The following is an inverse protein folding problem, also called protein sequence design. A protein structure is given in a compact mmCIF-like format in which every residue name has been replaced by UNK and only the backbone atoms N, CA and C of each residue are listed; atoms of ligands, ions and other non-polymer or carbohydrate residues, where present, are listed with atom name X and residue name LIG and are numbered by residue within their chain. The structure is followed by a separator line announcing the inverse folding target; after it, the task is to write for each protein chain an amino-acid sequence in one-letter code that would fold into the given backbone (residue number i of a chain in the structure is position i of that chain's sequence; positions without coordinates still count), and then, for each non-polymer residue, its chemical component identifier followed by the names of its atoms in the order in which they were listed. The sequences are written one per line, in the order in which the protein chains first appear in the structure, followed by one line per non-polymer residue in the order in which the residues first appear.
data_IF_837612104242
#
_entry.id   IF_837612104242
#
_cell.length_a   1.000
_cell.length_b   1.000
_cell.length_c   1.000
_cell.angle_alpha   90.00
_cell.angle_beta   90.00
_cell.angle_gamma   90.00
#
_symmetry.space_group_name_H-M   'P 1'
#
loop_
_entity.id
_entity.type
_entity.pdbx_description
1 polymer ?
#
# COMPACT_ATOMS: atom_id res chain seq x y z
N UNK A 1 -6.68 7.47 -26.51
CA UNK A 1 -6.61 6.60 -25.84
C UNK A 1 -7.53 6.68 -24.58
N UNK A 2 -8.73 5.06 -24.93
CA UNK A 2 -9.88 5.15 -24.15
C UNK A 2 -9.64 3.51 -23.41
N UNK A 3 -10.72 2.87 -22.48
CA UNK A 3 -11.09 1.71 -22.89
C UNK A 3 -12.33 1.21 -23.51
N UNK A 4 -12.62 0.07 -23.95
CA UNK A 4 -13.95 -0.30 -24.88
C UNK A 4 -15.62 0.35 -24.09
N UNK A 5 -15.82 1.07 -24.91
CA UNK A 5 -17.13 1.94 -24.41
C UNK A 5 -17.26 3.24 -23.42
N UNK A 6 -16.05 3.19 -23.55
CA UNK A 6 -15.32 4.58 -22.79
C UNK A 6 -14.82 5.73 -24.09
N UNK A 7 -15.16 5.67 -25.04
CA UNK A 7 -14.86 7.33 -26.22
C UNK A 7 -15.72 7.95 -25.78
N UNK A 8 -14.83 9.31 -25.71
CA UNK A 8 -15.73 10.28 -25.52
C UNK A 8 -16.79 10.63 -26.38
N UNK A 9 -17.54 10.98 -26.80
CA UNK A 9 -18.79 10.72 -28.16
C UNK A 9 -19.38 12.30 -27.80
N UNK A 10 -19.11 13.46 -28.82
CA UNK A 10 -20.01 14.76 -28.72
C UNK A 10 -21.41 14.68 -29.56
N UNK A 11 -22.33 14.86 -29.10
CA UNK A 11 -23.43 15.04 -29.60
C UNK A 11 -24.41 16.48 -29.68
N UNK A 12 -25.55 16.11 -30.28
CA UNK A 12 -26.58 17.09 -30.06
C UNK A 12 -27.56 16.64 -29.52
N UNK A 13 -28.90 17.33 -28.59
CA UNK A 13 -30.23 17.08 -28.48
C UNK A 13 -30.89 16.08 -29.25
N UNK A 14 -30.36 16.47 -30.77
CA UNK A 14 -31.33 15.91 -31.95
C UNK A 14 -30.89 14.29 -32.25
N UNK A 15 -29.26 14.28 -32.31
CA UNK A 15 -28.30 12.81 -32.19
C UNK A 15 -28.19 12.09 -31.45
N UNK A 16 -27.80 12.38 -30.15
CA UNK A 16 -28.31 11.47 -28.67
C UNK A 16 -28.17 10.21 -29.12
N UNK A 17 -29.45 10.19 -29.35
CA UNK A 17 -29.67 8.41 -29.51
C UNK A 17 -28.83 7.66 -30.57
N UNK A 18 -29.05 8.43 -31.68
CA UNK A 18 -28.25 7.84 -32.82
C UNK A 18 -26.49 7.62 -32.44
N UNK A 19 -26.25 8.65 -31.57
CA UNK A 19 -24.89 8.47 -31.10
C UNK A 19 -24.53 7.61 -30.40
N UNK A 20 -25.16 7.10 -29.33
CA UNK A 20 -25.09 5.99 -28.56
C UNK A 20 -24.99 4.62 -29.36
N UNK A 21 -26.23 4.52 -30.07
CA UNK A 21 -26.28 3.77 -31.23
C UNK A 21 -25.14 3.26 -31.75
N UNK A 22 -24.29 4.16 -32.40
CA UNK A 22 -23.82 3.91 -33.05
C UNK A 22 -22.75 5.40 -33.11
N UNK A 23 -21.53 5.36 -32.16
CA UNK A 23 -20.54 5.48 -31.97
C UNK A 23 -19.83 5.81 -32.92
N UNK A 24 -19.22 7.45 -33.52
CA UNK A 24 -18.14 7.27 -34.33
C UNK A 24 -16.81 6.50 -33.68
N UNK A 25 -16.59 6.20 -35.07
CA UNK A 25 -15.11 6.05 -34.81
C UNK A 25 -13.92 7.11 -34.44
N UNK A 26 -12.89 5.98 -33.32
CA UNK A 26 -11.99 6.88 -32.55
C UNK A 26 -10.53 6.21 -33.65
N UNK A 27 -9.78 6.95 -33.37
CA UNK A 27 -8.46 6.74 -34.18
C UNK A 27 -7.77 5.05 -33.84
N UNK A 28 -8.02 4.54 -32.28
CA UNK A 28 -7.88 3.27 -31.92
C UNK A 28 -9.11 2.41 -32.72
N UNK A 29 -10.67 3.06 -32.54
CA UNK A 29 -11.13 1.44 -32.99
C UNK A 29 -11.29 1.46 -34.60
N UNK A 30 -11.24 2.57 -35.15
CA UNK A 30 -10.62 3.07 -36.52
C UNK A 30 -9.36 1.80 -37.24
N UNK A 31 -8.19 1.82 -36.35
CA UNK A 31 -7.55 0.88 -36.87
C UNK A 31 -7.41 -0.47 -36.54
N UNK A 32 -8.62 -0.70 -35.59
CA UNK A 32 -9.26 -2.43 -35.37
C UNK A 32 -10.06 -2.30 -36.44
N UNK A 33 -10.92 -1.50 -36.81
CA UNK A 33 -11.48 -2.05 -38.12
C UNK A 33 -10.46 -2.24 -39.41
N UNK A 34 -9.80 -1.42 -39.43
CA UNK A 34 -8.22 -1.37 -40.61
C UNK A 34 -8.02 -2.76 -40.43
N UNK A 35 -7.48 -3.35 -39.53
CA UNK A 35 -6.43 -4.57 -39.09
C UNK A 35 -7.72 -5.84 -39.62
N UNK A 36 -9.06 -5.83 -39.40
CA UNK A 36 -9.98 -6.64 -39.75
C UNK A 36 -10.03 -6.64 -41.43
N UNK A 37 -9.82 -5.22 -42.03
CA UNK A 37 -9.91 -5.27 -43.84
C UNK A 37 -8.98 -5.34 -44.30
N UNK A 38 -7.70 -5.11 -43.92
CA UNK A 38 -6.11 -4.74 -44.81
C UNK A 38 -5.49 -5.66 -44.17
N UNK A 39 -5.23 -6.49 -45.02
CA UNK A 39 -3.44 -7.50 -44.35
C UNK A 39 -2.78 -6.68 -44.30
N UNK A 40 -2.18 -5.99 -44.91
CA UNK A 40 -1.12 -5.03 -44.70
C UNK A 40 -0.91 -4.12 -43.32
N UNK A 41 -2.15 -3.94 -42.84
CA UNK A 41 -2.46 -3.20 -41.38
C UNK A 41 -1.91 -4.59 -40.27
N UNK A 42 -2.27 -5.95 -40.58
CA UNK A 42 -1.87 -6.71 -39.75
C UNK A 42 -0.95 -6.99 -39.18
N UNK A 43 0.18 -6.32 -40.42
CA UNK A 43 1.70 -6.55 -39.71
C UNK A 43 2.22 -5.49 -39.08
N UNK A 44 1.59 -4.34 -38.33
CA UNK A 44 1.80 -2.92 -38.44
C UNK A 44 1.52 -3.00 -36.97
N UNK A 45 2.20 -2.18 -36.00
CA UNK A 45 2.18 -1.91 -34.95
C UNK A 45 0.87 -0.69 -35.25
N UNK A 46 0.45 -0.03 -33.89
CA UNK A 46 -0.67 1.20 -33.74
C UNK A 46 0.17 2.40 -34.01
N UNK A 47 1.60 2.45 -33.86
CA UNK A 47 1.94 3.87 -33.84
C UNK A 47 2.79 3.81 -35.40
N UNK A 48 3.11 2.93 -36.25
CA UNK A 48 3.66 3.08 -36.74
C UNK A 48 2.44 3.30 -38.08
N UNK A 49 0.82 3.24 -37.91
CA UNK A 49 -0.67 2.65 -39.00
C UNK A 49 -0.10 3.97 -39.78
N UNK A 50 0.32 5.69 -39.14
CA UNK A 50 0.56 6.48 -39.27
C UNK A 50 1.48 7.08 -40.58
N UNK A 51 2.21 6.25 -40.94
CA UNK A 51 3.58 5.62 -41.68
C UNK A 51 2.87 5.76 -42.47
N UNK A 52 2.14 4.72 -43.18
CA UNK A 52 1.46 3.87 -44.05
C UNK A 52 -0.20 4.67 -44.67
N UNK A 53 -0.85 4.89 -43.50
CA UNK A 53 -2.06 5.47 -43.17
C UNK A 53 -2.57 6.88 -42.87
N UNK A 54 -3.38 7.58 -43.24
CA UNK A 54 -3.85 8.87 -43.28
C UNK A 54 -5.01 8.52 -42.46
N UNK A 55 -5.56 9.55 -41.32
CA UNK A 55 -7.16 9.57 -40.38
C UNK A 55 -7.87 10.37 -41.45
N UNK A 56 -8.89 9.96 -42.11
CA UNK A 56 -10.06 10.99 -42.63
C UNK A 56 -10.80 11.28 -41.58
N UNK A 57 -11.05 12.51 -41.17
CA UNK A 57 -11.72 12.98 -39.62
C UNK A 57 -13.15 12.96 -40.31
N UNK A 58 -13.59 13.39 -41.12
CA UNK A 58 -15.11 13.59 -41.93
C UNK A 58 -15.28 11.95 -41.77
N UNK A 59 -14.87 11.30 -42.13
CA UNK A 59 -15.48 9.65 -42.47
C UNK A 59 -14.90 8.58 -40.89
N UNK A 60 -14.06 9.42 -40.41
CA UNK A 60 -13.45 8.62 -38.87
C UNK A 60 -13.25 7.27 -39.96
N UNK A 61 -12.11 7.18 -40.72
CA UNK A 61 -11.36 6.16 -41.35
C UNK A 61 -9.88 6.33 -42.01
N UNK A 62 -9.48 5.28 -41.67
CA UNK A 62 -7.87 5.21 -42.06
C UNK A 62 -7.94 5.01 -43.60
N UNK A 63 -7.51 6.10 -44.14
CA UNK A 63 -7.03 5.93 -45.94
C UNK A 63 -5.51 4.97 -46.26
N UNK A 64 -5.67 4.65 -47.06
CA UNK A 64 -4.20 4.18 -47.77
C UNK A 64 -3.16 6.07 -48.12
N UNK A 65 -1.93 5.94 -48.02
CA UNK A 65 -1.03 7.01 -48.26
C UNK A 65 -1.47 7.23 -50.13
N UNK A 66 -1.74 8.22 -50.43
CA UNK A 66 -1.78 7.99 -51.98
C UNK A 66 -0.17 8.84 -52.65
N UNK A 67 0.84 9.64 -52.00
CA UNK A 67 1.25 10.88 -52.48
C UNK A 67 2.91 10.44 -51.17
N UNK A 68 3.81 9.58 -51.18
CA UNK A 68 4.99 9.20 -50.54
C UNK A 68 5.78 7.79 -51.33
N UNK A 69 6.98 7.60 -50.67
CA UNK A 69 7.57 6.39 -51.41
C UNK A 69 7.01 4.83 -51.46
N UNK A 70 7.15 4.25 -52.78
CA UNK A 70 6.49 3.38 -52.46
C UNK A 70 7.58 1.81 -51.89
N UNK A 71 6.81 1.72 -50.88
CA UNK A 71 7.32 0.33 -50.07
C UNK A 71 7.69 -0.98 -51.13
N UNK A 72 8.95 -0.90 -51.48
CA UNK A 72 9.44 -2.21 -52.10
C UNK A 72 8.98 -3.90 -51.69
N UNK A 73 8.12 -4.39 -52.47
CA UNK A 73 7.60 -5.90 -51.95
C UNK A 73 6.19 -5.76 -51.91
N UNK A 74 5.66 -4.43 -51.80
CA UNK A 74 4.51 -4.18 -51.64
C UNK A 74 3.15 -3.46 -52.58
N UNK A 75 2.89 -3.98 -53.52
CA UNK A 75 1.86 -3.19 -54.00
C UNK A 75 0.97 -2.37 -53.98
N UNK A 76 0.79 -0.79 -54.36
CA UNK A 76 -0.28 0.05 -53.56
C UNK A 76 0.35 0.07 -52.37
N UNK A 77 1.21 0.18 -51.33
CA UNK A 77 1.42 0.89 -50.16
C UNK A 77 2.80 1.81 -50.44
N UNK A 78 2.28 2.54 -49.82
CA UNK A 78 3.40 4.06 -49.50
C UNK A 78 3.62 4.57 -48.30
N UNK A 79 4.89 4.52 -48.11
CA UNK A 79 5.57 5.23 -46.95
C UNK A 79 6.13 6.68 -46.72
N UNK A 80 5.42 6.89 -45.28
CA UNK A 80 6.18 8.79 -45.27
C UNK A 80 6.20 8.97 -43.80
N UNK A 81 7.23 10.18 -43.43
CA UNK A 81 7.90 9.96 -42.56
C UNK A 81 6.89 10.90 -41.18
N UNK A 82 5.62 10.07 -41.53
CA UNK A 82 4.70 10.73 -40.32
C UNK A 82 4.85 9.73 -38.79
N UNK A 83 4.90 10.25 -37.85
CA UNK A 83 5.00 10.14 -36.49
C UNK A 83 3.60 10.00 -35.78
N UNK A 84 3.36 8.66 -35.49
CA UNK A 84 2.25 8.34 -34.84
C UNK A 84 2.29 8.50 -33.12
N UNK A 85 1.82 9.63 -33.12
CA UNK A 85 2.07 9.91 -31.59
C UNK A 85 0.74 9.22 -30.67
N UNK A 86 1.06 8.31 -29.85
CA UNK A 86 -0.24 7.36 -28.95
C UNK A 86 0.28 8.63 -27.55
N UNK A 87 -1.15 8.82 -27.34
CA UNK A 87 -1.20 10.48 -26.11
C UNK A 87 -0.50 9.62 -24.81
N UNK A 88 -0.10 10.51 -24.58
CA UNK A 88 0.73 10.39 -22.85
C UNK A 88 -0.31 10.29 -22.31
N UNK A 89 -0.09 9.23 -21.16
CA UNK A 89 -1.26 8.88 -20.43
C UNK A 89 -0.38 8.73 -19.09
N UNK A 90 -0.63 9.48 -18.21
CA UNK A 90 -0.58 9.67 -16.63
C UNK A 90 -0.54 8.08 -15.93
N UNK A 91 0.88 7.56 -15.18
CA UNK A 91 0.55 6.21 -15.02
C UNK A 91 -0.54 6.24 -13.82
N UNK A 92 -0.98 6.71 -13.06
CA UNK A 92 -2.26 6.79 -12.68
C UNK A 92 -3.65 6.52 -13.13
N UNK A 93 -3.64 6.54 -14.23
CA UNK A 93 -4.81 5.70 -15.86
C UNK A 93 -4.04 4.61 -15.93
N UNK A 94 -4.20 3.60 -14.72
CA UNK A 94 -3.88 1.89 -14.97
C UNK A 94 -3.77 1.18 -15.78
N UNK A 95 -5.30 1.17 -16.70
CA UNK A 95 -5.71 0.40 -17.39
C UNK A 95 -5.16 1.35 -18.96
N UNK A 96 -5.04 2.09 -19.15
CA UNK A 96 -5.03 3.18 -20.44
C UNK A 96 -3.48 3.26 -20.52
N UNK A 97 -2.73 2.77 -19.52
CA UNK A 97 -1.65 2.34 -19.34
C UNK A 97 -1.14 1.23 -19.68
N UNK A 98 -1.95 0.27 -19.73
CA UNK A 98 -1.18 -1.14 -20.07
C UNK A 98 -1.75 -1.39 -21.43
N UNK A 99 -2.75 -0.94 -21.64
CA UNK A 99 -3.59 -0.99 -23.17
C UNK A 99 -2.31 0.04 -24.05
N UNK A 100 -1.82 0.75 -23.38
CA UNK A 100 -0.65 1.52 -24.36
C UNK A 100 0.24 1.22 -24.29
N UNK A 101 1.03 0.03 -23.57
CA UNK A 101 2.04 -0.69 -23.46
C UNK A 101 1.94 -1.59 -24.51
N UNK A 102 0.61 -2.67 -24.68
CA UNK A 102 0.19 -3.39 -25.50
C UNK A 102 0.26 -3.09 -26.93
N UNK A 103 -0.26 -1.74 -27.19
CA UNK A 103 -0.33 -1.31 -28.38
C UNK A 103 0.82 -1.00 -28.96
N UNK A 104 2.02 -0.99 -28.15
CA UNK A 104 3.69 -0.45 -28.29
C UNK A 104 4.00 -1.55 -29.08
N UNK A 105 3.66 -2.95 -28.67
CA UNK A 105 4.24 -4.31 -28.80
C UNK A 105 3.19 -5.60 -29.40
N UNK A 106 1.97 -5.51 -29.80
CA UNK A 106 1.17 -6.31 -30.43
C UNK A 106 0.84 -5.66 -31.90
N UNK A 107 0.84 -6.41 -32.74
CA UNK A 107 0.79 -6.14 -34.32
C UNK A 107 -0.89 -6.50 -34.56
N UNK A 108 -1.36 -6.05 -35.67
CA UNK A 108 -2.53 -6.36 -36.12
C UNK A 108 -3.57 -6.59 -35.13
N UNK A 109 -3.54 -5.76 -33.97
CA UNK A 109 -4.76 -5.54 -33.18
C UNK A 109 -6.27 -5.66 -33.92
N UNK A 110 -7.45 -6.50 -33.75
CA UNK A 110 -8.81 -5.90 -34.36
C UNK A 110 -9.61 -5.91 -33.53
N UNK A 111 -9.59 -5.82 -32.09
CA UNK A 111 -10.33 -5.85 -31.48
C UNK A 111 -9.96 -4.99 -29.71
N UNK A 112 -10.53 -4.66 -29.00
CA UNK A 112 -10.12 -4.72 -27.49
C UNK A 112 -9.83 -6.30 -26.67
N UNK A 113 -10.79 -7.03 -26.96
CA UNK A 113 -10.42 -8.28 -26.33
C UNK A 113 -9.36 -8.80 -27.37
N UNK A 114 -8.57 -8.92 -28.23
CA UNK A 114 -7.04 -9.01 -28.73
C UNK A 114 -6.20 -8.59 -28.31
N UNK A 115 -6.20 -7.63 -27.63
CA UNK A 115 -5.19 -6.44 -26.84
C UNK A 115 -4.59 -7.72 -25.35
N UNK A 116 -5.90 -8.32 -25.03
CA UNK A 116 -5.92 -8.94 -23.92
C UNK A 116 -5.05 -10.76 -24.52
N UNK A 117 -5.27 -11.32 -25.62
CA UNK A 117 -4.63 -12.09 -25.70
C UNK A 117 -3.23 -12.04 -26.25
N UNK A 118 -2.61 -13.17 -25.01
CA UNK A 118 -0.99 -13.44 -25.45
C UNK A 118 -0.63 -14.94 -25.42
N UNK A 119 0.36 -15.13 -26.88
CA UNK A 119 0.12 -16.37 -26.84
C UNK A 119 -0.82 -17.47 -26.95
N UNK A 120 -2.08 -16.96 -27.40
CA UNK A 120 -2.95 -17.36 -27.56
C UNK A 120 -4.05 -18.04 -26.52
N UNK A 121 -3.56 -17.44 -25.05
CA UNK A 121 -4.37 -17.50 -23.68
C UNK A 121 -5.07 -16.01 -23.82
N UNK A 122 -6.55 -15.84 -23.18
CA UNK A 122 -7.19 -14.59 -22.88
C UNK A 122 -6.97 -14.39 -21.58
N UNK A 123 -6.39 -13.13 -21.06
CA UNK A 123 -6.42 -12.52 -19.65
C UNK A 123 -7.56 -11.94 -19.53
N UNK A 124 -7.85 -11.89 -17.85
CA UNK A 124 -8.87 -11.08 -17.77
C UNK A 124 -8.70 -9.78 -17.93
N UNK A 125 -7.36 -8.83 -17.34
CA UNK A 125 -7.03 -7.59 -17.78
C UNK A 125 -5.89 -7.60 -18.50
N UNK A 126 -6.01 -6.37 -18.84
CA UNK A 126 -4.20 -5.85 -19.80
C UNK A 126 -2.98 -5.51 -19.03
N UNK A 127 -3.36 -5.85 -17.91
CA UNK A 127 -2.05 -6.02 -16.47
C UNK A 127 -1.38 -7.26 -16.62
N UNK A 128 -2.83 -7.91 -16.72
CA UNK A 128 -2.18 -9.46 -17.04
C UNK A 128 -1.73 -9.83 -18.21
N UNK A 129 -1.96 -9.53 -19.52
CA UNK A 129 -1.58 -9.62 -20.82
C UNK A 129 -0.35 -8.83 -20.78
N UNK A 130 0.26 -7.55 -20.04
CA UNK A 130 1.42 -7.32 -19.86
C UNK A 130 2.39 -7.44 -19.36
N UNK A 131 1.77 -8.36 -17.95
CA UNK A 131 3.04 -9.51 -17.28
C UNK A 131 3.11 -10.48 -18.00
N UNK A 132 2.12 -11.67 -18.67
CA UNK A 132 2.98 -12.60 -19.33
C UNK A 132 3.36 -12.54 -20.97
N UNK A 133 3.42 -10.99 -21.16
CA UNK A 133 4.41 -10.72 -22.31
C UNK A 133 6.39 -10.38 -21.55
N UNK A 134 6.43 -10.32 -20.33
CA UNK A 134 6.97 -9.76 -20.15
C UNK A 134 7.34 -8.17 -19.57
N UNK A 135 6.23 -7.80 -19.36
CA UNK A 135 6.24 -6.00 -20.04
C UNK A 135 6.16 -5.24 -18.81
N UNK A 136 5.93 -5.99 -17.77
CA UNK A 136 6.15 -5.53 -16.36
C UNK A 136 7.25 -6.26 -15.82
N UNK A 137 7.78 -5.33 -14.83
CA UNK A 137 9.01 -5.44 -13.92
C UNK A 137 8.45 -6.77 -13.39
N UNK A 138 8.70 -7.57 -12.97
CA UNK A 138 8.11 -8.66 -11.74
C UNK A 138 8.52 -8.74 -10.47
N UNK A 139 8.38 -8.45 -9.60
CA UNK A 139 9.02 -7.98 -8.02
C UNK A 139 9.30 -9.18 -7.47
N UNK A 140 9.52 -10.16 -8.19
CA UNK A 140 10.12 -11.32 -8.10
C UNK A 140 12.08 -11.04 -7.43
N UNK A 141 12.61 -10.09 -7.94
CA UNK A 141 13.77 -9.59 -7.82
C UNK A 141 13.91 -9.12 -6.08
N UNK A 142 12.78 -8.00 -6.51
CA UNK A 142 12.87 -7.06 -4.99
C UNK A 142 11.91 -8.38 -3.99
N UNK A 143 11.45 -9.09 -3.85
CA UNK A 143 11.03 -10.35 -3.46
C UNK A 143 12.60 -11.09 -2.39
N UNK A 144 13.50 -11.97 -4.05
CA UNK A 144 14.75 -12.29 -3.67
C UNK A 144 15.62 -11.21 -2.85
N UNK A 145 15.85 -9.66 -3.27
CA UNK A 145 16.36 -9.05 -2.23
C UNK A 145 16.04 -8.87 -1.24
N UNK A 146 14.69 -8.97 -0.76
CA UNK A 146 14.60 -8.78 0.64
C UNK A 146 14.85 -10.38 1.10
N UNK A 147 14.70 -11.39 0.66
CA UNK A 147 14.38 -12.69 1.47
C UNK A 147 16.39 -12.96 1.48
N UNK A 148 17.18 -12.36 0.46
CA UNK A 148 18.42 -12.29 0.93
C UNK A 148 18.90 -11.49 2.13
N UNK A 149 18.91 -10.62 1.94
CA UNK A 149 18.97 -9.33 3.34
C UNK A 149 18.11 -9.71 4.68
N UNK A 150 17.11 -10.62 4.64
CA UNK A 150 16.47 -11.52 5.96
C UNK A 150 17.76 -12.25 6.16
N UNK A 151 18.57 -12.98 5.48
CA UNK A 151 19.38 -13.79 6.40
C UNK A 151 20.55 -13.68 7.11
N UNK A 152 20.79 -12.03 6.56
CA UNK A 152 21.87 -11.06 6.78
C UNK A 152 21.96 -10.21 7.60
N UNK A 153 20.91 -9.44 7.80
CA UNK A 153 20.44 -8.34 8.44
C UNK A 153 19.29 -8.38 9.27
N UNK A 154 18.83 -7.02 10.06
CA UNK A 154 18.24 -6.94 11.23
C UNK A 154 17.06 -6.33 10.84
N UNK A 155 15.66 -6.63 11.45
CA UNK A 155 14.69 -6.29 10.87
C UNK A 155 14.26 -4.72 10.11
N UNK A 156 15.16 -3.68 10.64
CA UNK A 156 15.54 -2.80 10.67
C UNK A 156 15.88 -1.82 9.56
N UNK A 157 17.27 -2.90 9.17
CA UNK A 157 17.81 -2.73 7.69
C UNK A 157 16.77 -3.39 6.73
N UNK A 158 15.91 -4.69 6.60
CA UNK A 158 15.33 -4.97 5.62
C UNK A 158 13.71 -4.13 5.48
N UNK A 159 13.34 -3.12 6.51
CA UNK A 159 12.41 -2.45 6.51
C UNK A 159 12.79 -0.96 5.67
N UNK A 160 14.59 -1.02 6.09
CA UNK A 160 15.32 0.31 5.04
C UNK A 160 15.28 0.17 3.54
N UNK A 161 15.57 -1.12 2.95
CA UNK A 161 15.28 -1.46 1.68
C UNK A 161 14.00 -1.86 1.42
N UNK A 162 13.16 -2.37 1.88
CA UNK A 162 11.83 -2.18 1.41
C UNK A 162 11.32 -0.70 1.20
N UNK A 163 11.27 0.62 1.90
CA UNK A 163 11.26 1.71 1.89
C UNK A 163 12.06 2.03 0.49
N UNK A 164 13.19 1.82 0.28
CA UNK A 164 13.90 2.44 -0.72
C UNK A 164 13.34 1.82 -2.40
N UNK A 165 13.04 0.56 -2.14
CA UNK A 165 12.72 -0.20 -3.25
C UNK A 165 10.81 0.75 -3.21
N UNK A 166 9.83 0.86 -2.56
CA UNK A 166 8.51 1.41 -2.91
C UNK A 166 9.13 3.08 -3.08
N UNK A 167 10.30 3.78 -2.76
CA UNK A 167 10.51 4.95 -3.13
C UNK A 167 11.04 4.91 -4.50
N UNK A 168 11.80 4.44 -4.96
CA UNK A 168 12.59 4.48 -6.62
C UNK A 168 12.75 3.40 -7.18
N UNK A 169 11.62 2.63 -7.37
CA UNK A 169 11.83 0.79 -8.28
C UNK A 169 10.41 1.01 -7.91
N UNK A 170 9.64 1.46 -8.23
CA UNK A 170 8.07 1.86 -8.08
C UNK A 170 7.30 0.40 -8.48
N UNK A 171 7.48 -0.44 -7.53
CA UNK A 171 7.06 -2.34 -7.36
C UNK A 171 5.65 -1.94 -7.86
N UNK A 172 5.12 -3.32 -8.88
CA UNK A 172 4.30 -3.46 -9.28
C UNK A 172 2.95 -3.88 -8.45
N UNK A 173 3.36 -4.11 -7.62
CA UNK A 173 2.44 -4.59 -6.64
C UNK A 173 3.07 -4.59 -4.95
N UNK A 174 3.08 -3.34 -4.71
CA UNK A 174 3.13 -2.76 -3.45
C UNK A 174 3.15 -3.68 -2.17
N UNK A 175 1.81 -4.40 -2.04
CA UNK A 175 1.22 -4.64 -1.16
C UNK A 175 1.76 -6.17 -0.91
N UNK A 176 1.26 -7.04 -2.30
CA UNK A 176 2.00 -8.09 -2.67
C UNK A 176 3.10 -8.46 -1.88
N UNK A 177 4.19 -7.50 -2.23
CA UNK A 177 5.78 -7.38 -1.56
C UNK A 177 6.05 -7.15 -0.02
N UNK A 178 4.65 -6.88 0.38
CA UNK A 178 4.62 -6.80 1.93
C UNK A 178 4.30 -7.97 2.26
N UNK A 179 3.08 -8.26 2.11
CA UNK A 179 2.71 -9.42 2.76
C UNK A 179 3.88 -10.78 2.48
N UNK A 180 4.45 -11.08 1.45
CA UNK A 180 5.39 -11.56 1.46
C UNK A 180 6.41 -11.86 2.21
N UNK A 181 6.83 -10.60 2.61
CA UNK A 181 8.00 -10.15 3.72
C UNK A 181 7.93 -9.89 5.26
N UNK A 182 6.59 -9.31 5.61
CA UNK A 182 6.28 -8.91 6.89
C UNK A 182 6.46 -9.54 8.44
N UNK A 183 6.72 -10.86 8.21
CA UNK A 183 7.26 -11.45 8.91
C UNK A 183 8.97 -10.87 9.79
N UNK A 184 9.42 -11.16 8.47
CA UNK A 184 11.56 -11.31 8.52
C UNK A 184 11.29 -9.26 8.94
N UNK A 185 10.23 -9.03 8.31
CA UNK A 185 10.68 -7.03 8.70
C UNK A 185 10.01 -6.54 9.91
N UNK A 186 8.70 -7.60 10.76
CA UNK A 186 8.43 -6.90 12.12
C UNK A 186 9.30 -8.14 13.33
N UNK A 187 10.13 -8.68 13.12
CA UNK A 187 10.57 -10.19 14.11
C UNK A 187 11.18 -9.14 14.94
N UNK A 188 12.40 -8.02 15.25
CA UNK A 188 12.40 -7.07 16.12
C UNK A 188 11.20 -6.63 17.09
N UNK A 189 10.05 -5.98 16.35
CA UNK A 189 9.00 -6.10 17.06
C UNK A 189 8.06 -7.09 17.92
N UNK A 190 8.33 -8.27 17.54
CA UNK A 190 8.09 -9.11 18.47
C UNK A 190 8.80 -10.09 19.05
N UNK A 191 9.95 -10.11 18.86
CA UNK A 191 11.22 -10.21 20.05
C UNK A 191 11.06 -9.16 21.44
N UNK A 192 10.76 -8.06 21.00
CA UNK A 192 10.70 -6.88 21.87
C UNK A 192 9.59 -7.43 22.77
N UNK A 193 8.45 -7.90 21.78
CA UNK A 193 7.09 -8.46 22.93
C UNK A 193 7.53 -9.14 23.73
N UNK A 194 7.84 -9.95 23.27
CA UNK A 194 8.47 -11.59 23.87
C UNK A 194 9.15 -11.55 25.20
N UNK A 195 10.40 -10.41 24.99
CA UNK A 195 11.08 -9.97 26.19
C UNK A 195 10.13 -9.54 27.03
N UNK A 196 9.05 -8.53 27.12
CA UNK A 196 7.86 -8.47 28.19
C UNK A 196 7.86 -9.69 28.21
N UNK A 197 6.61 -9.87 27.92
CA UNK A 197 5.64 -10.96 27.88
C UNK A 197 5.58 -12.20 27.46
N UNK A 198 6.99 -12.76 27.37
CA UNK A 198 7.38 -14.52 27.22
C UNK A 198 5.79 -15.37 27.24
N UNK A 199 5.39 -15.14 28.32
CA UNK A 199 3.30 -15.91 28.14
C UNK A 199 2.67 -16.08 27.24
N UNK A 200 2.50 -14.45 27.00
CA UNK A 200 1.17 -14.13 26.58
C UNK A 200 1.07 -14.01 24.93
N UNK A 201 2.46 -13.58 24.08
CA UNK A 201 3.14 -13.57 22.61
C UNK A 201 3.47 -14.78 21.88
N UNK A 202 2.69 -15.59 21.79
CA UNK A 202 3.45 -17.10 20.96
C UNK A 202 3.33 -16.24 19.17
N UNK A 203 3.09 -15.50 18.83
CA UNK A 203 2.77 -15.31 17.34
C UNK A 203 2.73 -14.20 16.86
N UNK A 204 2.51 -13.70 15.32
CA UNK A 204 2.77 -12.51 14.94
C UNK A 204 1.11 -12.05 14.78
N UNK A 205 0.73 -10.78 15.18
CA UNK A 205 -0.64 -9.98 15.28
C UNK A 205 -0.47 -9.17 14.79
N UNK A 206 -2.16 -8.77 14.13
CA UNK A 206 -2.08 -7.25 13.08
C UNK A 206 -1.57 -6.05 14.03
N UNK A 207 -1.60 -6.38 15.52
CA UNK A 207 -0.65 -5.13 16.50
C UNK A 207 0.53 -5.01 15.83
N UNK A 208 1.03 -5.78 15.60
CA UNK A 208 2.99 -6.37 15.33
C UNK A 208 3.03 -5.69 13.74
N UNK A 209 2.03 -5.97 13.04
CA UNK A 209 2.26 -5.68 11.85
C UNK A 209 2.02 -4.20 11.58
N UNK A 210 1.18 -3.94 12.31
CA UNK A 210 0.52 -2.42 12.14
C UNK A 210 1.96 -1.50 12.45
N UNK A 211 2.48 -1.87 13.67
CA UNK A 211 3.68 -1.18 14.22
C UNK A 211 4.67 -1.21 13.17
N UNK A 212 5.12 -2.35 12.33
CA UNK A 212 6.38 -2.13 11.34
C UNK A 212 5.33 -1.39 10.52
N UNK A 213 4.18 -1.31 9.48
CA UNK A 213 4.12 -0.77 8.59
C UNK A 213 3.85 0.71 9.38
N UNK A 214 3.87 1.65 10.70
CA UNK A 214 3.96 2.97 10.64
C UNK A 214 5.91 3.22 10.73
N UNK A 215 6.62 2.23 11.34
CA UNK A 215 8.08 2.20 10.79
C UNK A 215 8.22 2.19 9.78
N UNK A 216 7.42 1.73 8.59
CA UNK A 216 8.02 1.65 6.91
C UNK A 216 7.36 3.26 6.79
N UNK A 217 6.00 3.47 6.89
CA UNK A 217 6.01 4.20 6.74
C UNK A 217 6.46 5.87 7.33
N UNK A 218 7.07 6.06 8.41
CA UNK A 218 8.28 7.10 8.55
C UNK A 218 9.34 7.24 7.63
N UNK A 219 9.81 6.21 7.35
CA UNK A 219 10.96 5.98 6.21
C UNK A 219 10.43 6.79 5.05
N UNK A 220 9.46 5.94 4.22
CA UNK A 220 9.15 6.40 3.15
C UNK A 220 8.59 7.86 3.05
N UNK A 221 8.28 8.52 4.53
CA UNK A 221 8.05 9.76 4.41
C UNK A 221 9.38 10.58 4.63
N UNK A 222 10.29 9.94 5.33
CA UNK A 222 11.28 10.83 5.10
C UNK A 222 12.09 10.47 3.48
N UNK A 223 12.08 9.63 2.77
CA UNK A 223 12.80 9.71 2.20
C UNK A 223 12.10 10.77 0.90
N UNK A 224 10.83 10.47 0.58
CA UNK A 224 9.91 11.05 -0.61
C UNK A 224 8.65 12.31 0.16
N UNK A 225 8.50 12.21 0.85
CA UNK A 225 7.15 12.83 1.82
C UNK A 225 5.76 12.62 1.30
N UNK A 226 6.21 11.04 0.86
CA UNK A 226 4.87 10.89 0.37
C UNK A 226 4.48 9.74 1.50
N UNK A 227 3.18 9.30 1.77
CA UNK A 227 2.35 8.02 2.67
C UNK A 227 2.57 6.86 2.31
N UNK A 228 2.20 6.10 3.01
CA UNK A 228 1.90 4.65 2.29
C UNK A 228 0.74 4.38 1.41
N UNK A 229 0.10 4.82 1.39
CA UNK A 229 -1.21 5.41 0.91
C UNK A 229 -1.00 5.56 -0.53
N UNK A 230 -0.20 6.53 -0.79
CA UNK A 230 0.11 7.39 -1.87
C UNK A 230 1.48 6.60 -2.75
N UNK A 231 1.83 5.47 -2.22
CA UNK A 231 3.03 4.29 -2.87
C UNK A 231 2.13 2.93 -2.63
N UNK A 232 0.76 3.28 -3.11
CA UNK A 232 -0.06 1.99 -3.42
C UNK A 232 0.38 1.23 -2.49
N UNK A 233 0.31 1.13 -1.38
CA UNK A 233 0.48 0.31 0.11
C UNK A 233 -1.25 0.65 0.76
N UNK A 234 -1.51 -0.38 1.63
CA UNK A 234 -2.24 0.15 2.80
C UNK A 234 -1.38 1.25 4.07
N UNK A 235 -2.82 1.95 4.49
CA UNK A 235 -2.20 2.59 5.42
C UNK A 235 -2.07 2.28 6.26
N UNK A 236 -1.30 2.58 7.88
CA UNK A 236 -1.07 2.24 8.81
C UNK A 236 -2.24 2.76 10.05
N UNK A 237 -3.13 1.69 10.75
CA UNK A 237 -4.09 2.40 11.32
C UNK A 237 -3.19 3.12 12.69
N UNK A 238 -3.21 4.59 12.33
CA UNK A 238 -2.29 5.27 13.64
C UNK A 238 -3.73 5.79 14.47
N UNK A 239 -4.92 5.40 14.23
CA UNK A 239 -5.94 5.82 14.74
C UNK A 239 -5.86 5.10 16.55
N UNK A 240 -4.96 4.19 16.47
CA UNK A 240 -4.28 3.04 17.57
C UNK A 240 -3.45 3.70 18.16
N UNK A 241 -2.91 4.38 17.68
CA UNK A 241 -1.41 5.08 18.06
C UNK A 241 -2.02 6.47 18.94
N UNK A 242 -3.10 6.51 19.71
CA UNK A 242 -3.07 7.58 20.25
C UNK A 242 -4.14 7.08 21.29
N UNK A 243 -4.63 6.16 21.53
CA UNK A 243 -6.02 5.63 22.37
C UNK A 243 -5.33 4.48 23.59
N UNK A 244 -4.14 3.73 23.06
CA UNK A 244 -3.64 3.36 23.79
C UNK A 244 -2.13 3.97 24.51
N UNK A 245 -2.61 4.89 25.02
CA UNK A 245 -1.63 5.57 25.61
C UNK A 245 -0.48 5.02 26.08
N UNK A 246 0.83 5.20 25.90
CA UNK A 246 1.65 4.92 26.24
C UNK A 246 2.21 4.85 27.69
N UNK A 247 1.70 5.08 28.33
CA UNK A 247 1.27 5.23 29.94
C UNK A 247 0.12 4.38 30.45
N UNK A 248 -0.50 3.67 29.84
CA UNK A 248 -1.28 2.74 30.20
C UNK A 248 -0.64 1.46 29.82
N UNK A 249 0.22 1.34 28.76
CA UNK A 249 1.52 0.15 28.85
C UNK A 249 2.22 0.20 29.80
N UNK A 250 2.58 1.50 30.03
CA UNK A 250 3.76 1.37 31.19
C UNK A 250 2.98 1.41 32.79
N UNK A 251 1.42 1.71 32.92
CA UNK A 251 1.00 1.05 33.86
C UNK A 251 0.68 -0.22 34.38
N UNK A 252 0.68 -1.02 33.22
CA UNK A 252 0.59 -2.21 33.47
C UNK A 252 1.85 -3.15 32.87
N UNK A 253 2.97 -2.97 33.27
CA UNK A 253 3.91 -3.84 33.11
C UNK A 253 4.99 -3.49 34.04
N UNK A 254 4.15 -2.90 35.26
CA UNK A 254 5.40 -3.50 36.38
C UNK A 254 5.43 -4.97 36.88
N UNK A 255 6.62 -4.82 36.97
CA UNK A 255 7.04 -6.24 37.76
C UNK A 255 6.07 -5.86 39.48
N UNK A 256 5.26 -7.06 39.50
CA UNK A 256 4.48 -7.21 40.47
C UNK A 256 5.56 -7.44 41.85
N UNK A 257 6.34 -8.56 41.64
CA UNK A 257 7.35 -9.32 42.91
C UNK A 257 8.33 -7.78 42.87
N UNK A 258 8.53 -6.75 42.71
CA UNK A 258 9.71 -5.74 42.75
C UNK A 258 8.62 -4.80 43.45
N UNK A 259 7.43 -4.07 42.95
CA UNK A 259 6.84 -3.33 43.64
C UNK A 259 6.13 -4.33 44.95
N UNK A 260 5.87 -5.22 45.10
CA UNK A 260 5.66 -5.92 46.64
C UNK A 260 6.81 -5.72 47.30
N UNK A 261 8.38 -6.38 46.71
CA UNK A 261 9.17 -6.41 47.53
C UNK A 261 9.38 -4.89 47.95
N UNK A 262 9.54 -3.86 47.32
CA UNK A 262 9.46 -2.38 47.45
C UNK A 262 8.66 -1.78 48.90
N UNK A 263 7.24 -2.52 48.36
CA UNK A 263 6.17 -2.59 49.69
C UNK A 263 6.73 -2.94 51.37
N UNK A 264 6.66 -3.94 51.45
CA UNK A 264 7.19 -4.96 52.26
C UNK A 264 8.48 -4.16 52.94
N UNK A 265 9.55 -3.61 52.30
CA UNK A 265 10.70 -2.87 53.02
C UNK A 265 10.28 -1.52 53.07
N UNK A 266 9.27 -0.91 53.13
CA UNK A 266 8.50 0.46 53.28
C UNK A 266 7.21 0.83 53.95
N UNK A 267 6.91 -0.11 53.87
CA UNK A 267 5.27 0.05 55.28
C UNK A 267 5.72 0.24 56.18
N UNK A 268 6.77 -0.90 56.58
CA UNK A 268 6.93 -0.05 58.57
C UNK A 268 8.19 1.11 58.78
N UNK A 269 7.62 2.22 57.99
CA UNK A 269 8.38 3.48 57.58
C UNK A 269 7.95 4.30 57.68
N UNK A 270 6.56 3.72 57.44
CA UNK A 270 5.06 4.95 57.46
C UNK A 270 4.76 5.38 59.31
N UNK A 271 4.37 6.89 58.79
CA UNK A 271 4.04 7.26 60.25
C UNK A 271 3.07 7.17 60.33
N UNK A 272 2.33 7.48 61.81
CA UNK A 272 1.01 7.27 62.34
C UNK A 272 0.01 7.80 61.09
N UNK A 273 0.56 9.08 61.04
CA UNK A 273 -0.82 9.47 59.31
C UNK A 273 -0.78 9.31 58.87
N UNK A 274 0.39 8.76 58.11
CA UNK A 274 0.76 8.25 56.47
C UNK A 274 -0.23 6.84 56.70
N UNK A 275 0.50 5.99 57.73
CA UNK A 275 -0.27 4.98 57.74
C UNK A 275 -2.14 4.68 57.85
N UNK A 276 -2.43 5.64 58.59
CA UNK A 276 -3.93 6.05 58.40
C UNK A 276 -4.41 5.90 57.28
N UNK A 277 -4.02 6.88 55.81
CA UNK A 277 -4.07 7.59 54.73
C UNK A 277 -4.22 6.26 54.24
N UNK A 278 -2.47 5.56 54.28
CA UNK A 278 -2.31 4.36 53.50
C UNK A 278 -3.69 3.37 53.60
N UNK A 279 -4.48 2.99 55.13
CA UNK A 279 -5.27 1.87 55.09
C UNK A 279 -6.43 2.51 54.68
N UNK A 280 -6.75 3.71 54.87
CA UNK A 280 -8.28 4.07 53.96
C UNK A 280 -8.14 4.01 53.02
N UNK A 281 -6.96 4.36 52.35
CA UNK A 281 -7.28 3.92 50.67
C UNK A 281 -7.39 2.73 49.98
N UNK A 282 -6.21 1.69 50.82
CA UNK A 282 -6.44 0.30 50.68
C UNK A 282 -8.17 -0.49 50.80
N UNK A 283 -8.69 0.06 51.59
CA UNK A 283 -10.22 -0.02 52.36
C UNK A 283 -11.29 -0.17 51.14
N UNK A 284 -10.96 1.62 50.74
CA UNK A 284 -11.74 1.22 49.66
C UNK A 284 -11.80 0.72 48.54
N UNK A 285 -10.14 1.14 47.91
CA UNK A 285 -9.77 -0.03 46.41
C UNK A 285 -10.23 -1.22 46.58
N UNK A 286 -10.28 -1.93 48.03
CA UNK A 286 -10.64 -3.38 48.20
C UNK A 286 -12.48 -3.63 48.28
N UNK A 287 -13.37 -2.54 48.54
CA UNK A 287 -14.75 -2.42 48.55
C UNK A 287 -14.95 -1.91 46.94
N UNK A 288 -14.77 -1.61 45.65
CA UNK A 288 -14.61 -1.02 44.65
C UNK A 288 -15.76 0.53 44.82
N UNK A 289 -14.85 0.97 46.01
CA UNK A 289 -15.90 2.56 45.77
C UNK A 289 -15.03 3.49 45.24
N UNK A 290 -15.72 4.15 44.21
CA UNK A 290 -14.63 5.61 43.55
C UNK A 290 -14.92 6.17 44.49
N UNK A 291 -13.97 6.99 44.05
CA UNK A 291 -14.35 8.80 44.42
C UNK A 291 -12.75 9.44 44.15
N UNK A 292 -12.82 10.75 45.35
CA UNK A 292 -11.34 11.37 44.89
C UNK A 292 -11.15 11.93 45.98
N UNK A 293 -9.51 11.53 46.20
CA UNK A 293 -8.98 11.62 47.76
C UNK A 293 -7.51 13.05 47.60
N UNK A 294 -8.06 13.68 47.97
CA UNK A 294 -7.12 15.06 48.55
C UNK A 294 -5.96 14.71 49.42
N UNK A 295 -4.88 14.75 49.55
CA UNK A 295 -3.82 14.45 50.61
C UNK A 295 -3.06 15.81 50.62
N UNK A 296 -3.36 16.54 51.52
CA UNK A 296 -3.05 17.92 52.04
C UNK A 296 -1.22 17.96 52.78
N UNK A 297 -0.66 18.32 52.97
CA UNK A 297 0.43 18.42 54.21
C UNK A 297 1.41 19.44 53.38
N UNK A 298 1.94 20.25 54.40
CA UNK A 298 2.98 20.90 54.42
C UNK A 298 4.48 20.44 53.54
N UNK A 299 5.49 20.83 53.06
CA UNK A 299 6.65 20.74 52.52
C UNK A 299 7.42 20.16 53.46
N UNK A 300 7.98 18.50 52.95
CA UNK A 300 8.98 17.97 53.67
C UNK A 300 8.30 16.96 54.72
N UNK A 301 6.94 16.50 54.42
CA UNK A 301 5.99 15.22 55.35
C UNK A 301 6.36 13.85 54.64
N UNK A 302 6.57 13.77 53.43
CA UNK A 302 6.85 12.60 53.01
C UNK A 302 5.72 12.14 52.35
N UNK A 303 5.02 12.88 51.57
CA UNK A 303 3.85 12.85 50.42
C UNK A 303 4.60 11.80 49.19
N UNK A 304 5.26 12.66 49.04
CA UNK A 304 5.60 11.42 47.51
C UNK A 304 6.30 10.11 48.31
N UNK A 305 6.22 9.64 49.55
CA UNK A 305 7.09 8.89 49.90
C UNK A 305 5.57 7.54 50.06
N UNK A 306 4.88 8.14 50.89
CA UNK A 306 3.57 7.64 50.80
C UNK A 306 2.21 7.46 49.40
N UNK A 307 2.67 8.25 48.72
CA UNK A 307 2.18 8.31 47.28
C UNK A 307 2.55 6.99 46.31
N UNK A 308 3.92 7.18 46.51
CA UNK A 308 4.85 5.46 45.68
C UNK A 308 4.44 4.33 46.82
N UNK A 309 4.46 4.38 47.89
CA UNK A 309 4.16 3.06 48.74
C UNK A 309 2.60 2.73 48.11
N UNK A 310 1.68 3.55 47.89
CA UNK A 310 0.20 3.74 48.22
C UNK A 310 0.11 2.79 46.52
N UNK A 311 0.56 3.28 45.84
CA UNK A 311 1.40 3.12 44.03
C UNK A 311 1.33 1.92 43.89
N UNK A 312 2.69 1.26 44.56
CA UNK A 312 2.98 0.00 44.65
C UNK A 312 2.09 -0.96 45.12
N UNK A 313 1.61 -0.74 45.91
CA UNK A 313 0.86 -1.22 46.41
C UNK A 313 -0.91 -2.28 45.65
N UNK A 314 -0.80 -1.37 45.22
CA UNK A 314 -2.29 -1.29 44.32
C UNK A 314 -2.14 -2.03 42.48
N UNK A 315 -0.51 -1.67 42.42
CA UNK A 315 -0.36 -2.05 41.04
C UNK A 315 0.28 -3.34 41.46
N UNK A 316 0.58 -3.73 42.40
CA UNK A 316 1.43 -5.52 42.52
C UNK A 316 0.10 -5.74 42.71
N UNK A 317 -0.67 -5.92 43.95
CA UNK A 317 -2.08 -6.69 43.56
C UNK A 317 -3.01 -6.49 42.36
N UNK A 318 -3.14 -5.37 41.66
CA UNK A 318 -3.41 -5.72 40.50
C UNK A 318 -3.66 -6.71 39.69
N UNK A 319 -2.26 -7.43 39.63
CA UNK A 319 -2.40 -8.13 38.73
C UNK A 319 -3.05 -9.65 39.43
N UNK A 320 -3.30 -9.71 40.63
CA UNK A 320 -3.78 -10.79 41.28
C UNK A 320 -5.08 -11.08 41.32
N UNK A 321 -5.97 -10.22 40.65
CA UNK A 321 -7.03 -10.37 40.53
C UNK A 321 -8.12 -10.32 39.33
N UNK A 322 -7.58 -11.04 38.52
CA UNK A 322 -7.47 -11.33 37.01
C UNK A 322 -7.58 -12.54 36.79
N UNK A 323 -8.35 -13.45 37.81
CA UNK A 323 -9.04 -14.81 37.54
C UNK A 323 -10.70 -14.61 37.78
#
# INVERSE_FOLDING_TARGET
MHLENEQRIYFSEDNLQYRLANPPNTTLTGFFELCKNDNFAKILLYCDVQKFYTWDKSKNVFNRRKQCVIVEGHDGIRYGDALGRVCTIHSRNTHCYYLRLLLHKNKGLASFKDLRIVNGIEYETYREACLALGLLENDNQWNEALKEVAYSYSPSKIRTLFALILSFCEPSSPNALWENNKDCMSEDILNKLRAVNRHIVSNYTDSIYNEALIKNEDKVLQMIGKSLSEVGMLSPSRQHAHNMSRKILRVLSYDSDLLLNFVTQRESFLNTDQQAIYCEVLLRYSKNEGGIIFIDAPGGTGKTFLINVLLAKIRGEKILRSL
#
